data_IF_650194565860
#
_entry.id   IF_650194565860
#
_cell.length_a   1.000
_cell.length_b   1.000
_cell.length_c   1.000
_cell.angle_alpha   90.00
_cell.angle_beta   90.00
_cell.angle_gamma   90.00
#
_symmetry.space_group_name_H-M   'P 1'
#
loop_
_entity.id
_entity.type
_entity.pdbx_description
1 polymer ?
#
# COMPACT_ATOMS: atom_id res chain seq x y z
N UNK A 1 -24.77 -24.76 -53.73
CA UNK A 1 -24.95 -24.92 -52.06
C UNK A 1 -24.15 -24.98 -50.99
N UNK A 2 -24.56 -24.44 -49.86
CA UNK A 2 -23.90 -23.94 -48.84
C UNK A 2 -23.62 -25.23 -47.57
N UNK A 3 -22.66 -25.45 -47.13
CA UNK A 3 -22.53 -26.29 -45.89
C UNK A 3 -22.75 -25.99 -44.77
N UNK A 4 -23.72 -26.48 -44.32
CA UNK A 4 -24.63 -26.19 -42.83
C UNK A 4 -23.39 -26.94 -41.74
N UNK A 5 -22.34 -27.40 -41.94
CA UNK A 5 -21.72 -28.22 -40.94
C UNK A 5 -20.33 -27.07 -40.41
N UNK A 6 -20.04 -26.41 -40.75
CA UNK A 6 -18.82 -25.62 -40.45
C UNK A 6 -18.92 -24.46 -39.50
N UNK A 7 -20.69 -23.83 -38.96
CA UNK A 7 -20.72 -22.47 -38.53
C UNK A 7 -20.98 -22.98 -37.05
N UNK A 8 -20.92 -24.45 -36.50
CA UNK A 8 -21.41 -25.00 -35.17
C UNK A 8 -20.28 -25.19 -34.20
N UNK A 9 -18.94 -24.71 -34.57
CA UNK A 9 -17.40 -25.47 -33.82
C UNK A 9 -17.14 -24.02 -33.20
N UNK A 10 -17.76 -22.68 -33.61
CA UNK A 10 -17.03 -21.81 -33.21
C UNK A 10 -17.68 -21.17 -31.96
N UNK A 11 -18.72 -22.12 -31.33
CA UNK A 11 -19.54 -21.38 -30.09
C UNK A 11 -18.93 -22.70 -29.09
N UNK A 12 -18.56 -23.07 -28.88
CA UNK A 12 -18.22 -23.99 -27.73
C UNK A 12 -16.83 -23.85 -26.97
N UNK A 13 -16.07 -22.89 -27.48
CA UNK A 13 -14.50 -22.18 -26.68
C UNK A 13 -15.19 -20.77 -25.79
N UNK A 14 -16.38 -20.25 -26.09
CA UNK A 14 -16.41 -19.15 -25.16
C UNK A 14 -16.77 -19.57 -23.67
N UNK A 15 -17.47 -20.55 -23.08
CA UNK A 15 -17.23 -20.36 -21.30
C UNK A 15 -16.11 -20.79 -20.74
N UNK A 16 -15.17 -21.95 -21.66
CA UNK A 16 -14.04 -21.50 -21.15
C UNK A 16 -12.83 -20.75 -20.89
N UNK A 17 -13.08 -19.50 -20.99
CA UNK A 17 -12.50 -18.11 -20.53
C UNK A 17 -12.96 -17.46 -19.60
N UNK A 18 -14.55 -18.20 -18.76
CA UNK A 18 -14.40 -17.20 -17.97
C UNK A 18 -14.11 -18.01 -16.75
N UNK A 19 -13.41 -19.13 -16.66
CA UNK A 19 -13.04 -20.06 -15.56
C UNK A 19 -11.38 -19.52 -15.24
N UNK A 20 -10.76 -19.15 -16.03
CA UNK A 20 -9.46 -18.52 -15.77
C UNK A 20 -9.35 -16.79 -15.40
N UNK A 21 -10.35 -16.65 -14.77
CA UNK A 21 -10.56 -15.07 -14.00
C UNK A 21 -10.88 -15.38 -12.51
N UNK A 22 -10.97 -16.78 -11.88
CA UNK A 22 -10.74 -16.78 -10.08
C UNK A 22 -9.00 -16.28 -10.35
N UNK A 23 -8.09 -15.23 -10.46
CA UNK A 23 -7.30 -14.74 -9.82
C UNK A 23 -7.63 -14.60 -8.31
N UNK A 24 -7.66 -15.40 -7.58
CA UNK A 24 -7.68 -15.21 -6.13
C UNK A 24 -6.69 -13.91 -5.69
N UNK A 25 -7.33 -13.16 -5.62
CA UNK A 25 -7.21 -11.44 -5.89
C UNK A 25 -7.39 -11.44 -3.90
N UNK A 26 -6.74 -10.69 -3.11
CA UNK A 26 -6.75 -10.50 -1.77
C UNK A 26 -8.24 -9.98 -1.40
N UNK A 27 -8.49 -11.51 -0.94
CA UNK A 27 -10.34 -10.96 -0.27
C UNK A 27 -10.75 -10.33 0.93
N UNK A 28 -9.72 -9.23 1.06
CA UNK A 28 -9.78 -8.14 2.15
C UNK A 28 -10.78 -6.73 1.03
N UNK A 29 -10.87 -5.94 1.84
CA UNK A 29 -11.55 -4.61 1.51
C UNK A 29 -10.61 -3.87 0.64
N UNK A 30 -10.96 -3.14 -0.46
CA UNK A 30 -10.03 -2.34 -1.26
C UNK A 30 -9.50 -1.26 -0.56
N UNK A 31 -10.52 -0.61 0.45
CA UNK A 31 -9.59 0.67 1.54
C UNK A 31 -9.96 0.18 3.16
N UNK A 32 -9.33 1.04 4.22
CA UNK A 32 -9.47 0.19 5.17
C UNK A 32 -9.61 2.18 6.09
N UNK A 33 -10.62 2.31 6.74
CA UNK A 33 -10.86 3.36 7.44
C UNK A 33 -10.84 3.22 8.83
N UNK A 34 -9.86 3.98 9.64
CA UNK A 34 -10.30 4.30 11.02
C UNK A 34 -10.50 5.03 11.73
N UNK A 35 -11.29 5.44 12.54
CA UNK A 35 -11.15 6.53 13.15
C UNK A 35 -10.49 6.57 14.73
N UNK A 36 -9.17 7.22 15.08
CA UNK A 36 -8.25 7.30 16.59
C UNK A 36 -7.44 8.71 16.63
N UNK A 37 -7.16 9.28 17.76
CA UNK A 37 -6.74 10.29 17.87
C UNK A 37 -7.42 11.28 17.56
N UNK A 38 -8.84 11.38 17.34
CA UNK A 38 -9.90 12.65 16.77
C UNK A 38 -9.47 13.29 15.69
N UNK A 39 -8.71 11.91 14.21
CA UNK A 39 -8.60 11.90 13.06
C UNK A 39 -8.96 10.46 12.27
N UNK A 40 -9.44 10.74 11.29
CA UNK A 40 -9.60 9.34 10.53
C UNK A 40 -8.38 9.27 9.31
N UNK A 41 -7.91 7.83 9.78
CA UNK A 41 -7.38 7.30 8.87
C UNK A 41 -7.17 6.17 7.58
N UNK A 42 -7.16 6.50 6.95
CA UNK A 42 -7.69 5.96 5.62
C UNK A 42 -6.55 5.30 5.34
N UNK A 43 -6.53 4.33 4.16
CA UNK A 43 -5.61 2.98 3.56
C UNK A 43 -6.24 2.61 2.52
N UNK A 44 -5.21 2.97 1.10
CA UNK A 44 -6.00 2.00 0.04
C UNK A 44 -5.01 0.84 -0.62
N UNK A 45 -5.48 -0.23 -0.39
CA UNK A 45 -4.79 -1.37 -0.72
C UNK A 45 -4.28 -1.64 -2.19
N UNK A 46 -2.99 -1.76 -2.22
CA UNK A 46 -2.53 -1.82 -3.37
C UNK A 46 -2.83 -2.96 -4.40
N UNK A 47 -3.49 -2.98 -5.74
CA UNK A 47 -3.95 -3.61 -6.77
C UNK A 47 -3.07 -4.78 -6.66
N UNK A 48 -3.64 -5.36 -7.64
CA UNK A 48 -2.73 -6.50 -8.04
C UNK A 48 -2.08 -5.81 -9.59
N UNK A 49 -0.98 -6.37 -9.81
CA UNK A 49 -0.35 -5.63 -10.88
C UNK A 49 0.75 -4.40 -10.32
N UNK A 50 0.67 -3.67 -9.63
CA UNK A 50 1.18 -2.80 -9.24
C UNK A 50 2.92 -2.99 -9.42
N UNK A 51 3.62 -1.75 -9.84
CA UNK A 51 4.94 -2.14 -10.20
C UNK A 51 5.67 -2.37 -8.96
N UNK A 52 7.06 -3.57 -8.93
CA UNK A 52 7.67 -3.99 -7.87
C UNK A 52 9.20 -3.73 -8.78
N UNK A 53 10.41 -3.54 -8.48
CA UNK A 53 11.88 -3.26 -8.57
C UNK A 53 12.43 -4.33 -9.76
N UNK A 54 11.88 -5.81 -9.52
CA UNK A 54 11.77 -7.16 -10.81
C UNK A 54 11.14 -6.75 -11.29
N UNK A 55 9.67 -6.11 -11.43
CA UNK A 55 9.35 -5.87 -12.72
C UNK A 55 9.94 -5.03 -13.82
N UNK A 56 10.69 -3.80 -13.81
CA UNK A 56 11.49 -3.46 -14.55
C UNK A 56 12.70 -3.87 -14.35
N UNK A 57 14.14 -4.74 -13.46
CA UNK A 57 14.82 -4.85 -13.30
C UNK A 57 14.90 -6.02 -14.43
N UNK A 58 14.27 -6.42 -15.21
CA UNK A 58 14.82 -7.73 -16.83
C UNK A 58 14.92 -7.11 -17.32
N UNK A 59 14.57 -5.84 -17.73
CA UNK A 59 14.91 -4.65 -19.17
C UNK A 59 16.12 -3.96 -18.87
N UNK A 60 16.78 -3.96 -17.22
CA UNK A 60 18.02 -3.63 -17.30
C UNK A 60 18.91 -4.66 -18.18
N UNK A 61 20.13 -3.54 -18.68
CA UNK A 61 21.25 -4.49 -19.09
C UNK A 61 21.92 -5.50 -18.24
N UNK A 62 22.32 -6.63 -18.75
CA UNK A 62 23.19 -7.84 -18.45
C UNK A 62 24.12 -7.17 -17.72
N UNK A 63 24.44 -7.41 -16.12
CA UNK A 63 25.86 -6.74 -16.21
C UNK A 63 25.51 -5.20 -15.09
N UNK A 64 24.39 -5.05 -15.71
CA UNK A 64 24.60 -3.60 -14.92
C UNK A 64 24.38 -3.04 -13.68
N UNK A 65 25.65 -2.14 -13.14
CA UNK A 65 25.60 -1.44 -11.76
C UNK A 65 23.99 -1.58 -10.98
N UNK A 66 23.07 -1.18 -11.54
CA UNK A 66 21.66 -0.77 -11.09
C UNK A 66 21.48 -2.83 -10.95
N UNK A 67 21.67 -3.59 -11.43
CA UNK A 67 21.05 -4.97 -10.49
C UNK A 67 21.67 -5.49 -9.40
N UNK A 68 23.03 -4.94 -9.10
CA UNK A 68 23.58 -4.83 -8.00
C UNK A 68 22.86 -4.03 -6.90
N UNK A 69 22.77 -2.73 -7.15
CA UNK A 69 22.43 -2.05 -6.09
C UNK A 69 20.72 -2.01 -5.98
N UNK A 70 19.94 -2.51 -6.70
CA UNK A 70 18.85 -3.27 -6.39
C UNK A 70 19.02 -4.29 -5.56
N UNK A 71 19.69 -5.46 -5.76
CA UNK A 71 19.82 -6.64 -4.70
C UNK A 71 20.55 -6.02 -3.21
N UNK A 72 21.32 -4.93 -3.80
CA UNK A 72 21.97 -4.21 -2.41
C UNK A 72 20.79 -3.73 -1.58
N UNK A 73 20.07 -2.55 -2.09
CA UNK A 73 19.15 -2.26 -1.31
C UNK A 73 17.75 -3.05 -0.76
N UNK A 74 17.48 -4.24 -2.04
CA UNK A 74 16.74 -5.71 -1.16
C UNK A 74 17.37 -6.25 -0.20
N UNK A 75 18.31 -6.34 0.09
CA UNK A 75 19.27 -6.95 1.29
C UNK A 75 19.40 -5.82 2.22
N UNK A 76 19.59 -4.79 2.19
CA UNK A 76 19.63 -3.56 3.44
C UNK A 76 17.96 -3.32 4.10
N UNK A 77 16.99 -3.59 3.09
CA UNK A 77 15.60 -3.38 3.83
C UNK A 77 14.92 -4.73 4.30
N UNK A 78 15.38 -5.79 4.04
CA UNK A 78 15.37 -7.35 4.82
C UNK A 78 16.19 -6.88 6.42
N UNK A 79 16.98 -6.26 6.06
CA UNK A 79 17.81 -6.46 7.58
C UNK A 79 16.98 -5.16 8.27
N UNK A 80 16.77 -4.52 7.78
CA UNK A 80 15.86 -3.05 8.57
C UNK A 80 15.00 -3.26 8.72
N UNK A 81 14.00 -4.48 8.12
CA UNK A 81 13.19 -4.79 8.83
C UNK A 81 13.13 -5.75 9.82
N UNK A 82 14.15 -6.62 9.33
CA UNK A 82 14.59 -7.58 10.84
C UNK A 82 14.70 -6.88 11.99
N UNK A 83 15.60 -5.76 12.29
CA UNK A 83 15.85 -4.70 13.09
C UNK A 83 14.15 -3.99 13.50
N UNK A 84 13.60 -3.62 13.18
CA UNK A 84 12.06 -2.92 13.50
C UNK A 84 12.04 -1.91 12.55
N UNK A 85 12.89 -1.55 11.69
CA UNK A 85 13.05 -0.32 11.04
C UNK A 85 12.39 -0.08 9.27
N UNK A 86 10.98 -0.72 10.21
CA UNK A 86 10.03 -0.61 8.95
C UNK A 86 10.28 0.27 7.95
N UNK A 87 9.83 1.49 8.17
CA UNK A 87 9.69 2.55 7.38
C UNK A 87 11.42 3.09 6.60
N UNK A 88 12.51 2.93 7.24
CA UNK A 88 13.75 2.85 6.04
C UNK A 88 13.13 1.45 5.77
N UNK A 89 13.02 0.17 5.88
CA UNK A 89 13.30 -0.72 4.76
C UNK A 89 11.72 -0.19 3.62
N UNK A 90 10.82 0.49 3.93
CA UNK A 90 9.86 0.81 2.79
C UNK A 90 10.59 1.86 1.74
N UNK A 91 11.42 2.68 2.46
CA UNK A 91 12.33 3.74 1.50
C UNK A 91 13.66 3.23 0.71
N UNK A 92 13.77 2.28 1.00
CA UNK A 92 14.48 1.28 0.21
C UNK A 92 13.86 0.62 -0.73
N UNK A 93 12.95 -0.12 -0.42
CA UNK A 93 12.33 -0.72 -1.42
C UNK A 93 12.02 0.18 -2.80
N UNK A 94 10.89 1.55 -2.21
CA UNK A 94 11.07 2.48 -2.85
C UNK A 94 11.90 2.90 -4.31
N UNK A 95 12.98 3.45 -3.34
CA UNK A 95 14.39 3.86 -3.85
C UNK A 95 14.85 2.45 -4.84
N UNK A 96 14.60 1.16 -4.82
CA UNK A 96 14.67 0.13 -5.64
C UNK A 96 13.91 0.04 -6.93
N UNK A 97 12.99 0.55 -6.56
CA UNK A 97 11.77 0.21 -7.61
C UNK A 97 12.53 1.62 -8.64
N UNK A 98 12.65 2.70 -8.47
CA UNK A 98 13.36 3.82 -9.19
C UNK A 98 14.43 3.63 -9.50
N UNK A 99 15.54 3.39 -8.90
CA UNK A 99 16.49 2.57 -9.28
C UNK A 99 16.40 1.42 -10.74
N UNK A 100 15.51 0.71 -10.28
CA UNK A 100 15.54 -0.75 -11.52
C UNK A 100 14.30 0.00 -12.68
N UNK A 101 13.47 0.91 -12.71
CA UNK A 101 12.43 1.85 -13.66
C UNK A 101 13.57 2.32 -14.25
N UNK A 102 14.63 3.53 -13.77
CA UNK A 102 15.69 4.51 -14.32
C UNK A 102 16.80 3.88 -14.76
N UNK A 103 16.85 2.00 -15.15
CA UNK A 103 17.96 1.07 -15.37
C UNK A 103 17.37 1.00 -16.50
N UNK A 104 16.32 0.74 -16.89
CA UNK A 104 15.54 0.38 -18.24
C UNK A 104 16.21 0.36 -19.46
N UNK A 105 17.27 -0.19 -19.81
CA UNK A 105 18.12 0.14 -21.17
C UNK A 105 17.32 -0.50 -22.65
N UNK A 106 16.50 -1.91 -22.42
CA UNK A 106 15.64 -2.30 -23.37
C UNK A 106 14.12 -1.79 -23.31
N UNK A 107 13.78 -1.37 -24.11
CA UNK A 107 12.00 -0.97 -23.90
C UNK A 107 11.45 -1.74 -24.06
N UNK A 108 10.49 -2.39 -22.88
CA UNK A 108 9.43 -3.35 -22.65
C UNK A 108 8.74 -3.15 -23.73
N UNK A 109 8.20 -4.74 -23.95
CA UNK A 109 7.06 -4.60 -24.85
C UNK A 109 5.89 -3.27 -24.11
N UNK A 110 5.15 -2.63 -25.00
CA UNK A 110 4.33 -1.45 -24.56
C UNK A 110 2.90 -2.46 -23.95
N UNK A 111 2.50 -3.75 -23.79
CA UNK A 111 1.56 -4.98 -23.51
C UNK A 111 2.10 -5.09 -21.99
N UNK A 112 3.60 -5.13 -21.79
CA UNK A 112 3.92 -5.32 -20.42
C UNK A 112 4.08 -3.91 -19.53
N UNK A 113 3.30 -2.74 -20.23
CA UNK A 113 3.82 -1.49 -19.53
C UNK A 113 2.00 -1.56 -18.78
N UNK A 114 1.44 -2.05 -20.09
CA UNK A 114 -0.22 -1.75 -19.63
C UNK A 114 -0.73 -2.03 -18.22
N UNK A 115 -0.46 -3.13 -17.49
CA UNK A 115 -0.66 -4.09 -16.49
C UNK A 115 -0.48 -3.36 -15.12
N UNK A 116 0.74 -2.62 -14.93
CA UNK A 116 1.20 -1.82 -13.84
C UNK A 116 0.46 -0.02 -14.11
N UNK A 117 -0.03 0.42 -15.46
CA UNK A 117 -0.27 1.37 -15.50
C UNK A 117 -2.14 1.15 -15.33
N UNK A 118 -2.66 -0.38 -15.40
CA UNK A 118 -4.13 0.07 -15.06
C UNK A 118 -4.51 -0.43 -13.37
N UNK A 119 -3.05 -0.69 -13.04
CA UNK A 119 -2.89 -0.91 -11.39
C UNK A 119 -3.20 -0.16 -10.80
N UNK A 120 -2.41 1.18 -11.53
CA UNK A 120 -2.49 2.62 -11.08
C UNK A 120 -4.17 2.92 -11.20
N UNK A 121 -4.41 3.05 -11.86
CA UNK A 121 -6.33 2.92 -12.19
C UNK A 121 -6.78 2.42 -11.20
N UNK A 122 -6.89 1.41 -11.60
CA UNK A 122 -7.68 0.79 -10.13
C UNK A 122 -7.41 0.91 -8.54
N UNK A 123 -5.71 1.49 -8.62
CA UNK A 123 -5.51 2.14 -7.09
C UNK A 123 -6.65 3.42 -6.82
N UNK A 124 -6.34 4.15 -8.17
CA UNK A 124 -7.23 5.83 -8.22
C UNK A 124 -8.65 5.36 -8.30
N UNK A 125 -9.33 4.81 -8.55
CA UNK A 125 -10.73 4.54 -8.72
C UNK A 125 -11.07 3.94 -6.98
N UNK A 126 -10.31 3.39 -6.37
CA UNK A 126 -10.61 2.63 -5.10
C UNK A 126 -10.67 4.36 -4.13
N UNK A 127 -9.58 4.85 -4.43
CA UNK A 127 -9.25 5.85 -3.84
C UNK A 127 -10.34 6.99 -4.05
N UNK A 128 -11.30 7.40 -5.22
CA UNK A 128 -12.48 8.23 -5.38
C UNK A 128 -13.58 7.29 -4.68
N UNK A 129 -14.21 6.12 -5.04
CA UNK A 129 -14.50 5.56 -4.18
C UNK A 129 -14.85 5.63 -2.76
N UNK A 130 -13.55 5.63 -2.36
CA UNK A 130 -13.39 5.92 -0.91
C UNK A 130 -13.94 7.30 -0.21
N UNK A 131 -13.36 8.41 -1.89
CA UNK A 131 -13.83 9.77 -0.52
C UNK A 131 -15.25 10.23 -1.26
N UNK A 132 -16.26 9.29 -2.14
CA UNK A 132 -17.44 9.33 -1.99
C UNK A 132 -18.23 9.49 -0.55
N UNK A 133 -17.15 8.53 0.26
CA UNK A 133 -18.03 8.38 1.19
C UNK A 133 -17.32 9.01 2.84
N UNK A 134 -16.59 10.25 2.45
CA UNK A 134 -16.01 11.06 3.58
C UNK A 134 -14.70 12.07 2.65
N UNK A 135 -14.20 12.84 3.87
CA UNK A 135 -13.23 13.69 3.27
C UNK A 135 -11.53 13.42 3.83
N UNK A 136 -11.16 13.16 2.78
CA UNK A 136 -10.35 13.16 3.37
C UNK A 136 -8.41 13.74 2.22
N UNK A 137 -8.56 14.28 2.64
CA UNK A 137 -7.36 15.62 1.87
C UNK A 137 -5.82 14.95 1.70
N UNK A 138 -5.54 14.06 2.76
CA UNK A 138 -3.90 13.28 2.34
C UNK A 138 -4.31 12.14 1.15
N UNK A 139 -5.54 12.19 1.10
CA UNK A 139 -6.04 10.75 0.04
C UNK A 139 -6.11 11.43 -0.94
N UNK A 140 -6.84 12.86 -1.44
CA UNK A 140 -6.99 13.07 -2.23
C UNK A 140 -6.27 13.84 -3.16
N UNK A 141 -5.08 14.32 -2.39
CA UNK A 141 -4.13 15.13 -2.29
C UNK A 141 -2.99 13.76 -3.70
N UNK A 142 -3.04 12.42 -2.93
CA UNK A 142 -2.54 11.23 -3.38
C UNK A 142 -3.00 10.83 -4.98
N UNK A 143 -4.40 10.93 -4.84
CA UNK A 143 -4.97 10.42 -5.72
C UNK A 143 -5.02 10.98 -6.95
N UNK A 144 -4.63 12.46 -6.90
CA UNK A 144 -4.36 13.40 -7.63
C UNK A 144 -2.98 13.48 -8.53
N UNK A 145 -2.03 12.92 -7.19
CA UNK A 145 -0.75 12.67 -7.68
C UNK A 145 -0.47 11.33 -8.63
N UNK A 146 -1.39 10.15 -8.42
CA UNK A 146 -1.20 8.96 -8.74
C UNK A 146 -1.90 8.89 -10.05
N UNK A 147 -2.84 9.62 -10.36
CA UNK A 147 -3.41 10.16 -11.82
C UNK A 147 -2.49 10.92 -12.84
N UNK A 148 -1.97 12.08 -12.51
CA UNK A 148 -1.20 12.68 -13.16
C UNK A 148 -0.30 12.31 -13.62
N UNK A 149 0.17 10.98 -12.74
CA UNK A 149 1.41 10.30 -12.85
C UNK A 149 1.01 9.08 -14.43
N UNK A 150 0.20 8.47 -14.12
CA UNK A 150 -0.69 7.71 -15.04
C UNK A 150 -1.07 8.17 -16.52
N UNK A 151 -1.66 9.55 -16.56
CA UNK A 151 -1.60 10.17 -17.47
C UNK A 151 -0.50 10.55 -18.23
N UNK A 152 0.37 10.78 -17.34
CA UNK A 152 1.85 11.28 -18.26
C UNK A 152 2.73 9.77 -18.77
N UNK A 153 2.15 8.84 -18.13
CA UNK A 153 3.16 7.23 -18.10
C UNK A 153 2.01 6.97 -19.85
N UNK A 154 0.80 7.44 -19.71
CA UNK A 154 0.20 6.77 -21.32
C UNK A 154 1.01 7.76 -22.44
N UNK A 155 0.84 8.96 -21.90
CA UNK A 155 1.29 10.43 -23.17
C UNK A 155 2.46 10.02 -23.33
N UNK A 156 3.53 9.96 -23.10
CA UNK A 156 4.61 8.53 -22.97
C UNK A 156 4.46 7.44 -24.17
N UNK A 157 3.25 6.54 -23.67
CA UNK A 157 3.77 5.24 -24.50
C UNK A 157 3.20 5.74 -25.65
N UNK A 158 1.86 6.57 -25.90
CA UNK A 158 1.39 7.36 -27.47
C UNK A 158 2.88 7.99 -27.74
N UNK A 159 4.20 8.58 -27.33
CA UNK A 159 5.00 8.98 -27.58
C UNK A 159 6.00 8.45 -27.87
N UNK A 160 5.84 6.73 -27.97
CA UNK A 160 6.57 5.94 -28.08
C UNK A 160 8.05 5.90 -26.94
N UNK A 161 7.88 6.52 -25.77
CA UNK A 161 8.86 6.88 -24.80
C UNK A 161 8.55 5.67 -23.91
N UNK A 162 8.83 4.27 -24.15
CA UNK A 162 8.26 3.15 -23.14
C UNK A 162 9.42 3.87 -21.83
N UNK A 163 10.67 3.88 -21.86
CA UNK A 163 11.54 4.43 -20.76
C UNK A 163 11.08 5.29 -19.74
N UNK A 164 10.24 6.56 -20.33
CA UNK A 164 9.65 7.67 -19.44
C UNK A 164 8.27 7.09 -18.51
N UNK A 165 8.00 6.15 -19.61
CA UNK A 165 6.48 5.66 -19.37
C UNK A 165 6.80 4.61 -17.83
N UNK A 166 7.86 4.21 -17.95
CA UNK A 166 7.89 3.09 -16.73
C UNK A 166 8.50 3.87 -15.63
N UNK A 167 9.35 5.10 -15.45
CA UNK A 167 9.47 5.75 -14.50
C UNK A 167 8.40 6.61 -13.77
N UNK A 168 7.77 6.83 -14.78
CA UNK A 168 6.53 7.67 -14.48
C UNK A 168 5.50 6.91 -13.48
N UNK A 169 5.51 5.70 -14.08
CA UNK A 169 4.68 4.20 -13.35
C UNK A 169 5.18 3.99 -12.25
N UNK A 170 6.65 3.94 -11.92
CA UNK A 170 7.37 3.62 -10.77
C UNK A 170 7.35 4.72 -9.46
N UNK A 171 6.92 6.35 -10.69
CA UNK A 171 7.28 7.08 -9.46
C UNK A 171 5.58 7.05 -8.90
N UNK A 172 4.58 6.77 -9.39
CA UNK A 172 3.12 6.80 -9.44
C UNK A 172 3.06 5.74 -8.09
N UNK A 173 3.24 4.65 -8.69
CA UNK A 173 3.63 3.71 -7.34
C UNK A 173 3.78 3.79 -6.14
N UNK A 174 5.20 4.59 -6.08
CA UNK A 174 5.61 4.64 -5.01
C UNK A 174 4.81 5.68 -4.39
N UNK A 175 3.81 7.22 -5.28
CA UNK A 175 3.19 8.09 -4.32
C UNK A 175 1.78 7.44 -4.06
N UNK A 176 1.47 6.09 -4.37
CA UNK A 176 0.46 5.40 -3.90
C UNK A 176 0.51 4.59 -2.71
N UNK A 177 1.32 3.71 -2.88
CA UNK A 177 2.55 3.31 -1.47
C UNK A 177 2.19 4.09 -0.14
N UNK A 178 2.31 5.24 -0.68
CA UNK A 178 2.55 6.31 0.42
C UNK A 178 0.69 6.29 1.55
N UNK A 179 -0.06 5.51 0.47
CA UNK A 179 -1.25 5.92 1.11
C UNK A 179 -1.82 4.30 1.64
N UNK A 180 -0.68 3.36 1.15
CA UNK A 180 -0.77 1.67 1.44
C UNK A 180 -1.25 1.71 3.42
N UNK A 181 -1.82 0.71 3.19
CA UNK A 181 -1.65 0.02 4.44
C UNK A 181 -0.41 0.42 5.79
N UNK A 182 0.65 0.11 4.89
CA UNK A 182 1.73 -0.13 5.98
C UNK A 182 2.37 1.53 6.22
N UNK A 183 2.03 2.23 5.09
CA UNK A 183 2.67 3.80 5.30
C UNK A 183 1.81 4.26 6.37
N UNK A 184 0.48 4.40 6.20
CA UNK A 184 -0.63 4.58 7.20
C UNK A 184 -0.65 3.99 8.64
N UNK A 185 0.19 2.35 9.08
CA UNK A 185 0.42 2.39 9.67
C UNK A 185 1.63 2.51 10.58
N UNK A 186 2.52 2.81 9.89
CA UNK A 186 3.69 3.34 10.38
C UNK A 186 3.17 5.30 11.14
N UNK A 187 2.69 5.99 10.29
CA UNK A 187 2.17 7.23 10.71
C UNK A 187 1.03 7.25 12.07
N UNK A 188 -0.18 6.21 11.95
CA UNK A 188 -1.00 5.70 13.78
C UNK A 188 0.03 5.18 14.40
N UNK A 189 1.27 4.73 14.13
CA UNK A 189 2.41 4.36 15.53
C UNK A 189 2.73 5.32 15.45
N UNK A 190 3.46 6.33 14.68
CA UNK A 190 4.47 7.58 15.35
C UNK A 190 3.34 8.36 16.04
N UNK A 191 2.10 8.28 15.44
CA UNK A 191 0.97 9.14 16.60
C UNK A 191 0.96 9.16 17.79
N UNK A 192 0.88 7.66 18.27
CA UNK A 192 0.27 7.04 18.84
C UNK A 192 1.37 7.19 20.16
N UNK A 193 2.85 6.92 19.54
CA UNK A 193 3.76 6.83 20.53
C UNK A 193 4.12 8.79 20.65
N UNK A 194 4.18 9.92 20.19
CA UNK A 194 4.06 11.55 20.32
C UNK A 194 2.66 11.90 21.21
N UNK A 195 2.11 10.97 21.56
CA UNK A 195 0.65 10.95 22.34
C UNK A 195 1.36 10.23 23.38
N UNK A 196 1.88 8.83 23.76
CA UNK A 196 2.56 8.64 24.99
C UNK A 196 3.48 9.39 25.61
N UNK A 197 4.11 9.57 24.88
CA UNK A 197 5.27 10.34 25.31
C UNK A 197 4.64 12.23 25.78
N UNK A 198 3.75 12.66 25.59
CA UNK A 198 3.49 13.79 25.95
C UNK A 198 2.36 13.64 27.01
N UNK A 199 2.58 12.65 27.95
CA UNK A 199 1.70 12.27 29.23
C UNK A 199 0.66 12.02 28.93
N UNK A 200 0.22 10.84 27.57
CA UNK A 200 -1.04 10.56 27.60
C UNK A 200 -1.21 9.38 28.86
N UNK A 201 -0.44 8.86 29.20
CA UNK A 201 -0.54 7.21 30.03
C UNK A 201 -1.24 6.87 30.84
N UNK A 202 -1.37 7.92 32.10
CA UNK A 202 -2.59 7.52 32.90
C UNK A 202 -2.22 6.06 33.45
N UNK A 203 -3.53 5.13 33.48
CA UNK A 203 -3.14 4.01 34.36
C UNK A 203 -3.08 2.92 32.55
N UNK A 204 -3.55 3.67 31.23
CA UNK A 204 -3.75 2.76 29.78
C UNK A 204 -2.29 2.97 29.41
N UNK A 205 -1.49 3.54 29.89
CA UNK A 205 0.09 3.30 28.99
C UNK A 205 0.94 2.71 28.82
N UNK A 206 0.63 1.54 30.20
CA UNK A 206 1.35 0.18 29.98
C UNK A 206 1.02 -0.37 29.30
N UNK A 207 -0.69 -0.67 29.00
CA UNK A 207 -1.63 -1.50 27.91
C UNK A 207 -0.94 -0.74 26.19
N UNK A 208 -1.18 0.67 26.33
CA UNK A 208 -0.51 1.07 25.00
C UNK A 208 0.58 0.94 24.76
N UNK A 209 1.90 1.10 25.58
CA UNK A 209 2.83 0.25 24.95
C UNK A 209 3.34 -1.07 24.82
N UNK A 210 2.58 -1.94 25.22
CA UNK A 210 2.35 -3.57 24.71
C UNK A 210 2.01 -3.71 23.29
N UNK A 211 0.68 -2.86 23.10
CA UNK A 211 0.18 -3.01 21.55
C UNK A 211 0.95 -2.25 20.83
N UNK A 212 1.74 -1.02 21.30
CA UNK A 212 2.85 -0.49 19.80
C UNK A 212 3.70 -1.51 19.48
N UNK A 213 4.33 -1.98 21.00
CA UNK A 213 5.31 -3.20 20.81
C UNK A 213 4.95 -4.01 19.56
N UNK A 214 3.42 -4.68 19.41
CA UNK A 214 2.86 -5.96 18.69
C UNK A 214 2.68 -4.94 17.43
N UNK A 215 2.33 -3.64 17.35
CA UNK A 215 2.47 -3.39 15.90
C UNK A 215 3.45 -3.03 15.30
N UNK A 216 4.65 -2.71 16.01
CA UNK A 216 5.75 -2.95 15.12
C UNK A 216 6.01 -4.00 14.54
N UNK A 217 6.35 -4.75 15.13
CA UNK A 217 6.97 -6.68 15.24
C UNK A 217 5.68 -6.97 14.20
N UNK A 218 3.96 -6.74 13.90
CA UNK A 218 3.31 -7.04 12.82
C UNK A 218 3.93 -6.09 11.50
N UNK A 219 3.90 -4.83 11.65
CA UNK A 219 4.28 -4.04 10.55
C UNK A 219 5.99 -4.56 10.09
N UNK A 220 7.07 -5.13 11.12
CA UNK A 220 8.25 -5.83 10.64
C UNK A 220 7.77 -7.08 9.74
N UNK A 221 6.97 -7.61 10.66
CA UNK A 221 6.33 -9.30 10.07
C UNK A 221 5.72 -9.06 8.97
N UNK A 222 5.17 -7.69 7.60
CA UNK A 222 4.17 -7.96 7.11
C UNK A 222 2.76 -7.74 7.25
N UNK A 223 2.26 -8.15 8.30
CA UNK A 223 1.31 -8.00 8.98
C UNK A 223 0.51 -6.12 9.05
N UNK A 224 0.60 -6.04 7.93
CA UNK A 224 -0.26 -4.39 8.01
C UNK A 224 -1.28 -4.09 8.44
N UNK A 225 -2.37 -5.01 8.85
CA UNK A 225 -3.28 -5.15 9.04
C UNK A 225 -4.26 -4.91 10.39
N UNK A 226 -3.18 -6.23 11.10
CA UNK A 226 -2.98 -6.61 12.58
C UNK A 226 -2.71 -5.42 13.37
N UNK A 227 -1.30 -4.59 12.33
CA UNK A 227 -0.87 -3.95 13.08
C UNK A 227 -1.03 -2.47 13.16
N UNK A 228 -1.88 -2.31 12.09
CA UNK A 228 -2.85 -1.03 11.98
C UNK A 228 -4.27 -0.97 12.85
N UNK A 229 -4.76 -1.95 13.19
CA UNK A 229 -5.41 -2.72 14.38
C UNK A 229 -5.42 -2.24 15.79
N UNK A 230 -4.03 -3.00 16.09
CA UNK A 230 -3.10 -2.17 17.52
C UNK A 230 -2.77 -1.22 17.49
N UNK A 231 -2.21 -0.38 16.71
CA UNK A 231 -1.95 0.90 16.90
C UNK A 231 -3.13 1.60 17.23
N UNK A 232 -4.42 1.63 16.19
CA UNK A 232 -5.65 2.81 16.29
C UNK A 232 -6.04 2.36 18.11
N UNK A 233 -6.22 1.08 18.24
CA UNK A 233 -6.51 0.73 19.44
C UNK A 233 -5.37 1.55 20.40
N UNK A 234 -4.37 1.19 20.47
CA UNK A 234 -3.22 2.05 21.14
C UNK A 234 -3.97 3.63 21.30
N UNK A 235 -3.96 4.13 20.29
CA UNK A 235 -4.38 5.77 20.05
C UNK A 235 -6.00 6.08 21.09
N UNK A 236 -6.95 5.34 20.63
CA UNK A 236 -8.42 4.94 21.46
C UNK A 236 -8.14 4.92 22.99
N UNK A 237 -6.89 3.82 23.85
CA UNK A 237 -7.36 4.00 24.73
C UNK A 237 -6.32 5.35 25.23
N UNK A 238 -5.27 6.12 24.42
CA UNK A 238 -4.51 7.19 25.12
C UNK A 238 -5.20 8.26 25.01
N UNK A 239 -6.88 8.13 24.17
CA UNK A 239 -7.75 9.33 24.75
C UNK A 239 -8.83 9.29 25.08
N UNK A 240 -9.16 8.00 25.89
CA UNK A 240 -9.82 7.43 26.63
C UNK A 240 -10.00 8.25 27.87
N UNK A 241 -11.00 8.89 28.37
CA UNK A 241 -11.36 9.35 29.60
C UNK A 241 -10.53 8.78 30.41
N UNK A 242 -9.64 9.22 31.60
CA UNK A 242 -9.07 8.68 32.88
C UNK A 242 -10.56 7.99 33.69
N UNK A 243 -10.44 6.72 33.83
CA UNK A 243 -11.55 5.80 34.20
C UNK A 243 -12.46 6.88 35.35
N UNK A 244 -13.28 7.36 35.36
CA UNK A 244 -13.39 7.98 36.74
C UNK A 244 -13.62 6.65 37.63
N UNK A 245 -12.81 7.42 38.91
CA UNK A 245 -12.47 6.47 39.96
C UNK A 245 -14.26 6.21 40.34
N UNK A 246 -14.42 4.91 40.32
CA UNK A 246 -15.07 4.21 41.34
C UNK A 246 -14.83 5.07 42.25
N UNK A 247 -15.64 6.33 43.32
CA UNK A 247 -15.53 6.64 44.05
C UNK A 247 -16.05 5.54 44.98
N UNK A 248 -15.50 4.96 46.53
CA UNK A 248 -15.66 4.27 47.16
C UNK A 248 -16.65 4.93 47.69
N UNK A 249 -17.84 4.15 47.34
CA UNK A 249 -19.05 4.96 47.89
C UNK A 249 -18.92 4.22 49.33
N UNK A 250 -18.19 4.42 50.08
CA UNK A 250 -18.06 4.56 52.34
C UNK A 250 -19.81 3.97 52.16
N UNK A 251 -19.65 2.78 52.62
CA UNK A 251 -21.09 2.30 52.98
C UNK A 251 -21.83 2.97 54.24
N UNK A 252 -23.14 3.59 53.77
CA UNK A 252 -23.41 4.75 54.83
C UNK A 252 -23.44 4.29 55.96
N UNK A 253 -23.71 4.59 57.31
CA UNK A 253 -23.61 4.76 58.82
C UNK A 253 -24.96 4.16 58.66
N UNK A 254 -25.39 3.13 59.29
CA UNK A 254 -26.41 2.12 59.86
C UNK A 254 -27.28 3.21 61.13
#
# INVERSE_FOLDING_TARGET
MPNPLRSRLLLALAPLLALAACQDGPTGPGSYVQFAGGTEWVAVAEPVGMARADTWLRYAAPGSPARDGVRGLHAAAGRARAAGRVEEALAMEDQALLLAAGSVSRAPDPRRVLEPLAALDAWTDRARERMEHGRYPALDSAAVSVAARADSARAALSARDTSAAVLLIARGTVAARGQGPMAVGLRLLASAEARLAAGGAGQNGARARRLLAGAREGLAGGDSIRALRRAVYALQLLDAPPAAGLVDSAPAPR
#
